data_IF_333843960470
#
_entry.id   IF_333843960470
#
_cell.length_a   1.000
_cell.length_b   1.000
_cell.length_c   1.000
_cell.angle_alpha   90.00
_cell.angle_beta   90.00
_cell.angle_gamma   90.00
#
_symmetry.space_group_name_H-M   'P 1'
#
loop_
_entity.id
_entity.type
_entity.pdbx_description
1 polymer ?
#
# COMPACT_ATOMS: atom_id res chain seq x y z
N UNK A 1 40.81 30.62 0.39
CA UNK A 1 40.48 30.26 1.47
C UNK A 1 38.51 30.85 1.37
N UNK A 2 37.99 29.78 1.20
CA UNK A 2 37.09 28.46 0.99
C UNK A 2 36.17 28.89 0.85
N UNK A 3 35.24 27.72 0.19
CA UNK A 3 33.87 27.73 -0.37
C UNK A 3 33.16 27.70 0.57
N UNK A 4 32.27 28.75 0.27
CA UNK A 4 30.61 28.49 1.39
C UNK A 4 29.93 28.41 0.20
N UNK A 5 29.34 27.39 0.28
CA UNK A 5 28.26 26.63 -0.84
C UNK A 5 27.22 26.56 0.30
N UNK A 6 26.52 27.80 0.23
CA UNK A 6 25.57 27.55 1.12
C UNK A 6 23.85 27.48 0.26
N UNK A 7 24.25 26.22 0.01
CA UNK A 7 22.87 26.15 -0.23
C UNK A 7 21.66 25.68 0.37
N UNK A 8 21.38 26.81 1.43
CA UNK A 8 19.98 27.01 2.26
C UNK A 8 18.87 26.45 1.53
N UNK A 9 17.97 25.27 2.17
CA UNK A 9 16.67 24.98 1.96
C UNK A 9 15.80 25.44 2.29
N UNK A 10 15.24 26.33 1.22
CA UNK A 10 14.46 27.51 1.19
C UNK A 10 12.97 27.00 1.96
N UNK A 11 13.24 27.46 3.28
CA UNK A 11 12.26 27.44 4.45
C UNK A 11 11.21 28.97 4.00
N UNK A 12 10.39 28.47 3.38
CA UNK A 12 9.27 29.48 2.83
C UNK A 12 8.61 30.67 4.33
N UNK A 13 9.36 30.50 5.25
CA UNK A 13 9.09 31.34 6.28
C UNK A 13 10.57 32.58 6.44
N UNK A 14 10.47 33.25 6.99
CA UNK A 14 11.66 33.96 7.24
C UNK A 14 11.84 33.70 9.00
N UNK A 15 13.17 33.13 9.30
CA UNK A 15 13.61 32.83 11.17
C UNK A 15 13.38 34.22 11.71
N UNK A 16 13.33 34.14 12.77
CA UNK A 16 13.28 35.57 13.65
C UNK A 16 15.51 36.04 13.12
N UNK A 17 14.99 37.06 13.07
CA UNK A 17 16.45 37.60 13.26
C UNK A 17 16.79 37.55 14.18
N UNK A 18 18.60 38.31 14.02
CA UNK A 18 19.20 38.46 15.72
C UNK A 18 18.61 39.21 16.67
N UNK A 19 18.07 40.16 16.63
CA UNK A 19 17.46 40.90 17.22
C UNK A 19 16.20 40.39 17.83
N UNK A 20 15.40 39.45 17.52
CA UNK A 20 14.06 38.85 17.43
C UNK A 20 14.00 38.80 19.40
N UNK A 21 13.04 39.21 19.99
CA UNK A 21 12.84 38.91 21.09
C UNK A 21 12.34 37.76 21.68
N UNK A 22 12.85 37.28 23.17
CA UNK A 22 12.38 35.75 23.14
C UNK A 22 11.41 35.35 23.06
N UNK A 23 10.19 36.44 23.29
CA UNK A 23 8.55 35.55 22.95
C UNK A 23 8.45 35.41 21.26
N UNK A 24 9.57 35.59 20.49
CA UNK A 24 9.08 35.51 19.15
C UNK A 24 9.32 34.41 18.59
N UNK A 25 10.87 34.29 19.31
CA UNK A 25 11.46 32.95 19.01
C UNK A 25 10.86 31.71 19.84
N UNK A 26 9.93 32.11 21.35
CA UNK A 26 9.27 31.00 21.56
C UNK A 26 8.00 30.23 20.90
N UNK A 27 7.12 31.46 20.15
CA UNK A 27 5.97 31.71 19.81
C UNK A 27 6.50 30.81 17.85
N UNK A 28 7.97 31.13 17.22
CA UNK A 28 8.22 30.15 16.13
C UNK A 28 8.82 28.75 16.22
N UNK A 29 9.19 28.77 18.08
CA UNK A 29 9.25 26.93 18.16
C UNK A 29 8.34 26.22 18.65
N UNK A 30 7.34 26.85 19.23
CA UNK A 30 5.25 26.34 18.91
C UNK A 30 5.44 25.82 17.93
N UNK A 31 5.13 27.35 17.15
CA UNK A 31 4.62 26.66 15.79
C UNK A 31 5.28 25.36 15.07
N UNK A 32 6.62 25.74 14.54
CA UNK A 32 7.59 24.13 14.36
C UNK A 32 7.15 23.11 15.00
N UNK A 33 6.86 22.99 16.05
CA UNK A 33 6.06 21.99 16.72
C UNK A 33 5.45 21.36 16.06
N UNK A 34 3.80 22.12 16.12
CA UNK A 34 2.99 21.97 15.95
C UNK A 34 3.00 21.24 14.05
N UNK A 35 3.55 21.87 13.34
CA UNK A 35 3.50 21.87 12.15
C UNK A 35 4.28 20.27 11.28
N UNK A 36 5.33 19.71 12.49
CA UNK A 36 6.29 18.70 12.61
C UNK A 36 5.00 17.58 13.28
N UNK A 37 4.52 18.01 14.46
CA UNK A 37 3.75 17.33 14.85
C UNK A 37 2.56 16.91 14.04
N UNK A 38 1.70 17.69 13.31
CA UNK A 38 0.56 17.31 11.95
C UNK A 38 1.01 16.70 10.74
N UNK A 39 3.03 16.70 10.57
CA UNK A 39 3.34 15.70 9.86
C UNK A 39 3.91 14.39 9.78
N UNK A 40 3.84 14.23 11.62
CA UNK A 40 4.21 12.70 11.75
C UNK A 40 2.63 12.07 12.14
N UNK A 41 1.78 12.65 12.32
CA UNK A 41 0.25 12.52 12.39
C UNK A 41 -0.10 12.29 11.01
N UNK A 42 0.11 12.63 10.14
CA UNK A 42 -0.17 12.27 8.68
C UNK A 42 0.44 11.61 8.51
N UNK A 43 1.94 11.57 8.32
CA UNK A 43 2.50 9.54 8.39
C UNK A 43 2.30 8.48 9.22
N UNK A 44 1.72 9.00 10.25
CA UNK A 44 0.93 7.63 11.35
C UNK A 44 0.20 7.10 10.42
N UNK A 45 -0.80 8.09 10.36
CA UNK A 45 -2.24 7.81 9.34
C UNK A 45 -2.20 6.82 8.40
N UNK A 46 -1.17 7.62 7.30
CA UNK A 46 -0.61 6.67 5.93
C UNK A 46 -0.08 5.21 6.47
N UNK A 47 0.81 5.13 7.31
CA UNK A 47 1.60 3.36 7.98
C UNK A 47 0.06 2.87 8.09
N UNK A 48 -0.97 3.34 9.26
CA UNK A 48 -1.93 2.33 9.18
C UNK A 48 -2.90 2.22 8.41
N UNK A 49 -2.99 3.00 7.15
CA UNK A 49 -3.89 2.89 6.04
C UNK A 49 -2.97 1.31 5.47
N UNK A 50 -1.58 1.43 4.94
CA UNK A 50 -1.11 0.49 3.96
C UNK A 50 -1.16 -1.13 5.35
N UNK A 51 -0.54 -0.83 6.42
CA UNK A 51 -1.09 -2.13 7.04
C UNK A 51 -2.26 -2.60 7.30
N UNK A 52 -3.44 -2.07 7.45
CA UNK A 52 -4.73 -2.39 7.23
C UNK A 52 -5.10 -2.98 5.69
N UNK A 53 -4.36 -2.57 4.52
CA UNK A 53 -3.99 -2.96 3.31
C UNK A 53 -3.90 -4.47 3.38
N UNK A 54 -2.36 -4.67 3.71
CA UNK A 54 -1.73 -5.34 3.51
C UNK A 54 -2.29 -6.73 4.12
N UNK A 55 -3.16 -6.83 5.68
CA UNK A 55 -3.40 -7.41 6.51
C UNK A 55 -4.57 -7.76 5.53
N UNK A 56 -5.70 -7.13 4.99
CA UNK A 56 -6.54 -7.66 4.21
C UNK A 56 -6.20 -8.35 2.73
N UNK A 57 -5.47 -8.26 2.27
CA UNK A 57 -4.62 -8.23 1.17
C UNK A 57 -4.14 -10.11 1.46
N UNK A 58 -3.48 -10.21 2.62
CA UNK A 58 -3.02 -11.70 3.19
C UNK A 58 -4.16 -12.39 3.36
N UNK A 59 -5.03 -12.03 4.24
CA UNK A 59 -6.57 -13.01 4.66
C UNK A 59 -7.05 -13.06 3.39
N UNK A 60 -6.90 -12.31 1.98
CA UNK A 60 -7.69 -12.87 1.32
C UNK A 60 -6.96 -13.81 0.27
N UNK A 61 -5.41 -13.56 0.52
CA UNK A 61 -4.50 -14.29 -0.12
C UNK A 61 -5.19 -15.70 0.43
N UNK A 62 -4.71 -16.10 1.63
CA UNK A 62 -5.23 -17.18 2.21
C UNK A 62 -6.37 -18.26 1.74
N UNK A 63 -7.48 -17.40 2.52
CA UNK A 63 -8.44 -17.69 1.49
C UNK A 63 -8.63 -18.26 0.12
N UNK A 64 -8.29 -17.41 -0.59
CA UNK A 64 -7.92 -18.09 -2.15
C UNK A 64 -7.13 -18.91 -2.37
N UNK A 65 -6.11 -19.41 -1.89
CA UNK A 65 -4.91 -20.42 -1.46
C UNK A 65 -5.67 -22.14 -1.14
N UNK A 66 -6.78 -21.86 -0.13
CA UNK A 66 -7.64 -22.70 0.57
C UNK A 66 -8.51 -23.16 -0.60
N UNK A 67 -9.56 -22.16 -0.83
CA UNK A 67 -10.17 -22.67 -2.56
C UNK A 67 -9.63 -23.28 -3.30
N UNK A 68 -8.30 -22.92 -4.04
CA UNK A 68 -7.41 -23.26 -4.45
C UNK A 68 -7.00 -24.76 -4.32
N UNK A 69 -6.93 -25.02 -3.03
CA UNK A 69 -6.65 -26.27 -2.93
C UNK A 69 -7.65 -27.24 -3.03
N UNK A 70 -8.64 -26.45 -2.19
CA UNK A 70 -9.84 -27.38 -2.60
C UNK A 70 -10.58 -28.01 -3.98
N UNK A 71 -10.74 -26.62 -5.07
CA UNK A 71 -10.54 -26.93 -6.13
C UNK A 71 -9.81 -27.61 -7.19
N UNK A 72 -8.59 -27.47 -6.67
CA UNK A 72 -7.65 -28.29 -7.36
C UNK A 72 -7.83 -29.93 -7.34
N UNK A 73 -8.28 -30.31 -5.50
CA UNK A 73 -8.66 -31.32 -5.15
C UNK A 73 -9.57 -31.82 -5.52
N UNK A 74 -11.06 -31.24 -6.01
CA UNK A 74 -12.24 -31.59 -6.72
C UNK A 74 -11.89 -31.77 -7.80
N UNK A 75 -11.03 -31.18 -8.66
CA UNK A 75 -10.78 -31.07 -10.14
C UNK A 75 -9.87 -32.19 -10.47
N UNK A 76 -8.67 -32.44 -9.50
CA UNK A 76 -8.28 -34.03 -10.01
C UNK A 76 -9.03 -35.46 -9.59
N UNK A 77 -9.72 -35.27 -8.64
CA UNK A 77 -10.89 -36.20 -8.36
C UNK A 77 -11.91 -36.62 -9.30
N UNK A 78 -12.61 -35.39 -10.26
CA UNK A 78 -13.39 -35.09 -11.28
C UNK A 78 -12.47 -35.80 -12.25
N UNK A 79 -11.51 -35.83 -12.90
CA UNK A 79 -10.01 -36.24 -13.79
C UNK A 79 -9.93 -37.71 -13.92
N UNK A 80 -9.21 -37.71 -12.46
CA UNK A 80 -9.30 -39.41 -12.37
C UNK A 80 -10.56 -40.54 -12.31
N UNK A 81 -10.73 -40.83 -13.47
CA UNK A 81 -11.76 -41.85 -13.11
C UNK A 81 -10.52 -42.99 -13.15
N UNK A 82 -11.08 -44.20 -12.76
CA UNK A 82 -10.47 -45.71 -12.84
C UNK A 82 -9.48 -45.83 -13.46
N UNK A 83 -9.38 -45.49 -14.69
CA UNK A 83 -8.84 -46.19 -15.85
C UNK A 83 -8.12 -44.90 -16.32
N UNK A 84 -7.46 -43.68 -16.15
CA UNK A 84 -6.48 -43.19 -16.81
C UNK A 84 -6.28 -42.55 -17.96
N UNK A 85 -7.96 -41.93 -18.12
CA UNK A 85 -8.19 -41.62 -20.23
C UNK A 85 -8.86 -40.02 -19.32
N UNK A 86 -8.22 -38.98 -19.68
CA UNK A 86 -8.61 -37.57 -19.84
C UNK A 86 -9.81 -37.55 -20.89
N UNK A 87 -11.24 -37.31 -20.52
CA UNK A 87 -12.00 -36.96 -21.53
C UNK A 87 -12.11 -35.61 -21.40
N UNK A 88 -11.90 -35.25 -22.88
CA UNK A 88 -11.84 -33.59 -23.89
C UNK A 88 -13.02 -32.91 -23.32
N UNK A 89 -13.71 -32.44 -22.18
CA UNK A 89 -14.76 -31.24 -22.33
C UNK A 89 -15.17 -31.15 -21.29
N UNK A 90 -14.97 -29.22 -21.51
CA UNK A 90 -15.11 -28.47 -20.04
C UNK A 90 -14.22 -27.63 -19.77
N UNK A 91 -13.97 -26.29 -20.21
CA UNK A 91 -13.30 -25.56 -19.94
C UNK A 91 -14.32 -24.26 -19.72
N UNK A 92 -14.92 -24.28 -18.75
CA UNK A 92 -15.66 -22.99 -18.00
C UNK A 92 -14.99 -22.62 -16.97
N UNK A 93 -13.92 -23.07 -16.14
CA UNK A 93 -13.65 -22.88 -14.83
C UNK A 93 -12.19 -21.93 -15.13
N UNK A 94 -11.76 -21.37 -16.00
CA UNK A 94 -10.79 -20.84 -16.50
C UNK A 94 -11.35 -19.21 -16.36
N UNK A 95 -12.53 -19.17 -17.07
CA UNK A 95 -12.68 -18.05 -17.75
C UNK A 95 -12.83 -16.90 -16.36
N UNK A 96 -13.38 -17.74 -15.18
CA UNK A 96 -13.50 -16.37 -14.01
C UNK A 96 -12.60 -15.89 -13.43
N UNK A 97 -11.79 -16.62 -13.57
CA UNK A 97 -10.15 -15.90 -13.09
C UNK A 97 -9.62 -14.56 -13.38
N UNK A 98 -9.56 -15.16 -14.77
CA UNK A 98 -9.32 -13.86 -16.26
C UNK A 98 -10.30 -12.91 -16.36
N UNK A 99 -11.59 -12.84 -15.95
CA UNK A 99 -11.98 -11.46 -15.84
C UNK A 99 -11.86 -11.05 -14.56
N UNK A 100 -11.86 -12.01 -13.34
CA UNK A 100 -11.69 -10.61 -12.11
C UNK A 100 -10.77 -10.31 -12.34
N UNK A 101 -9.56 -10.66 -12.68
CA UNK A 101 -8.04 -10.65 -12.67
C UNK A 101 -7.97 -8.78 -13.88
N UNK A 102 -8.83 -8.97 -14.72
CA UNK A 102 -8.99 -8.02 -16.04
C UNK A 102 -9.97 -6.80 -15.20
N UNK A 103 -10.82 -7.01 -14.30
CA UNK A 103 -11.71 -5.91 -13.90
C UNK A 103 -11.31 -5.15 -12.48
N UNK A 104 -10.24 -5.96 -12.05
CA UNK A 104 -9.19 -5.32 -11.05
C UNK A 104 -7.73 -4.64 -11.95
N UNK A 105 -7.48 -4.96 -12.77
CA UNK A 105 -6.63 -4.10 -13.51
C UNK A 105 -7.40 -2.64 -14.08
N UNK A 106 -8.20 -2.89 -14.49
CA UNK A 106 -9.70 -1.98 -15.17
C UNK A 106 -9.49 -0.99 -14.42
N UNK A 107 -9.92 -1.43 -13.01
CA UNK A 107 -10.48 -0.83 -12.22
C UNK A 107 -9.19 0.25 -11.40
N UNK A 108 -8.18 -0.34 -11.83
CA UNK A 108 -6.84 0.35 -10.93
C UNK A 108 -6.14 1.18 -11.55
N UNK A 109 -6.59 1.57 -13.19
CA UNK A 109 -6.26 2.09 -14.72
C UNK A 109 -7.19 3.29 -15.04
N UNK A 110 -8.35 2.72 -14.12
CA UNK A 110 -9.19 4.17 -14.49
C UNK A 110 -9.35 4.66 -12.65
#
# INVERSE_FOLDING_TARGET
MASENTDKPTNLRPEPGPDAGVAEIQADIEKTRDELGQTVEALAAKTDVKARAHDKAAETKERVAEKAHTAQAATRDALTDGRGAVKPVIPIAVGVLAVVVGVVLWRRRH
#
